data_IF_423868509424
#
_entry.id   IF_423868509424
#
_cell.length_a   1.000
_cell.length_b   1.000
_cell.length_c   1.000
_cell.angle_alpha   90.00
_cell.angle_beta   90.00
_cell.angle_gamma   90.00
#
_symmetry.space_group_name_H-M   'P 1'
#
loop_
_entity.id
_entity.type
_entity.pdbx_description
1 polymer ?
#
# COMPACT_ATOMS: atom_id res chain seq x y z
N UNK A 1 -29.21 14.51 -13.29
CA UNK A 1 -27.99 15.00 -14.05
C UNK A 1 -27.51 15.41 -13.21
N UNK A 2 -25.87 15.03 -11.94
CA UNK A 2 -25.33 15.32 -11.38
C UNK A 2 -24.10 15.44 -11.94
N UNK A 3 -23.57 16.35 -12.78
CA UNK A 3 -22.30 16.01 -13.20
C UNK A 3 -21.60 17.89 -12.85
N UNK A 4 -21.01 17.46 -11.71
CA UNK A 4 -20.09 18.34 -10.82
C UNK A 4 -18.74 17.95 -11.69
N UNK A 5 -18.95 18.45 -12.62
CA UNK A 5 -17.59 18.47 -13.52
C UNK A 5 -16.85 19.53 -13.28
N UNK A 6 -16.85 20.33 -12.43
CA UNK A 6 -16.43 22.00 -11.65
C UNK A 6 -16.02 22.21 -10.73
N UNK A 7 -15.49 21.15 -9.90
CA UNK A 7 -15.35 21.75 -8.94
C UNK A 7 -13.52 22.16 -9.14
N UNK A 8 -13.47 23.07 -8.78
CA UNK A 8 -11.40 23.48 -8.60
C UNK A 8 -10.56 22.26 -8.35
N UNK A 9 -9.72 22.49 -9.03
CA UNK A 9 -8.36 21.09 -8.72
C UNK A 9 -8.18 21.09 -7.26
N UNK A 10 -8.87 20.86 -6.41
CA UNK A 10 -8.57 21.22 -4.72
C UNK A 10 -7.50 19.66 -4.68
N UNK A 11 -6.34 19.93 -4.13
CA UNK A 11 -5.19 18.34 -3.59
C UNK A 11 -5.76 17.62 -2.98
N UNK A 12 -6.53 17.80 -1.87
CA UNK A 12 -7.81 17.72 -0.70
C UNK A 12 -8.66 16.20 -1.56
N UNK A 13 -9.09 16.74 -2.33
CA UNK A 13 -10.29 15.65 -3.44
C UNK A 13 -9.61 14.81 -4.24
N UNK A 14 -8.36 14.86 -5.15
CA UNK A 14 -7.61 13.87 -5.68
C UNK A 14 -7.73 12.11 -5.38
N UNK A 15 -8.00 11.40 -6.29
CA UNK A 15 -8.61 10.23 -5.87
C UNK A 15 -7.02 9.46 -5.79
N UNK A 16 -6.89 8.26 -4.85
CA UNK A 16 -5.84 7.42 -4.31
C UNK A 16 -5.13 6.94 -6.25
N UNK A 17 -6.14 7.00 -6.74
CA UNK A 17 -5.37 6.46 -8.48
C UNK A 17 -6.76 6.86 -9.41
N UNK A 18 -5.74 7.01 -10.69
CA UNK A 18 -6.42 8.04 -11.42
C UNK A 18 -7.47 7.29 -11.71
N UNK A 19 -7.90 6.01 -12.07
CA UNK A 19 -8.76 5.22 -12.01
C UNK A 19 -10.24 5.01 -10.94
N UNK A 20 -9.81 5.66 -9.86
CA UNK A 20 -10.93 5.79 -8.58
C UNK A 20 -12.04 6.86 -8.97
N UNK A 21 -13.47 5.85 -8.78
CA UNK A 21 -14.68 6.21 -9.02
C UNK A 21 -15.52 5.53 -7.55
N UNK A 22 -16.80 6.47 -7.17
CA UNK A 22 -17.39 6.12 -6.14
C UNK A 22 -17.61 4.60 -5.87
N UNK A 23 -17.64 3.40 -6.36
CA UNK A 23 -17.67 2.05 -6.61
C UNK A 23 -16.92 1.16 -6.01
N UNK A 24 -15.71 2.01 -6.29
CA UNK A 24 -13.90 1.34 -6.20
C UNK A 24 -13.71 1.93 -4.58
N UNK A 25 -14.17 2.71 -4.35
CA UNK A 25 -14.32 3.76 -3.01
C UNK A 25 -14.69 2.97 -1.87
N UNK A 26 -16.24 2.68 -2.49
CA UNK A 26 -17.04 1.81 -1.16
C UNK A 26 -16.27 0.56 -0.91
N UNK A 27 -16.18 -0.07 -2.02
CA UNK A 27 -15.36 -1.43 -1.98
C UNK A 27 -13.95 -1.35 -1.08
N UNK A 28 -13.25 -0.50 -1.52
CA UNK A 28 -11.72 -0.43 -1.11
C UNK A 28 -11.66 0.17 0.53
N UNK A 29 -12.74 1.22 0.83
CA UNK A 29 -12.87 1.36 2.40
C UNK A 29 -13.25 0.25 2.88
N UNK A 30 -14.59 -0.50 2.66
CA UNK A 30 -14.86 -1.51 3.56
C UNK A 30 -13.68 -2.62 3.81
N UNK A 31 -13.02 -3.02 2.45
CA UNK A 31 -12.10 -3.84 2.41
C UNK A 31 -10.47 -3.41 3.56
N UNK A 32 -10.43 -1.81 3.47
CA UNK A 32 -9.82 -1.64 4.37
C UNK A 32 -10.16 -1.62 6.06
N UNK A 33 -11.42 -1.30 6.38
CA UNK A 33 -12.14 -1.80 7.94
C UNK A 33 -11.85 -2.84 8.11
N UNK A 34 -12.46 -3.60 7.44
CA UNK A 34 -12.58 -5.30 7.51
C UNK A 34 -11.24 -5.68 7.82
N UNK A 35 -9.74 -5.85 6.81
CA UNK A 35 -8.59 -5.60 7.57
C UNK A 35 -8.24 -5.53 9.04
N UNK A 36 -8.45 -4.05 9.14
CA UNK A 36 -7.79 -3.56 10.26
C UNK A 36 -8.52 -3.87 11.43
N UNK A 37 -9.69 -4.35 11.50
CA UNK A 37 -10.61 -4.79 12.33
C UNK A 37 -10.26 -6.09 12.70
N UNK A 38 -9.58 -7.29 11.53
CA UNK A 38 -9.61 -8.57 11.71
C UNK A 38 -7.97 -9.23 11.87
N UNK A 39 -7.26 -8.27 11.06
CA UNK A 39 -6.20 -8.99 10.96
C UNK A 39 -4.96 -9.40 11.79
N UNK A 40 -4.91 -8.18 12.82
CA UNK A 40 -3.90 -8.84 13.94
C UNK A 40 -4.77 -10.10 14.41
N UNK A 41 -5.91 -10.47 14.82
CA UNK A 41 -6.59 -11.30 15.60
C UNK A 41 -6.33 -13.01 14.79
N UNK A 42 -7.03 -12.47 13.12
CA UNK A 42 -6.46 -13.95 12.62
C UNK A 42 -4.97 -14.29 12.12
N UNK A 43 -4.35 -13.28 12.90
CA UNK A 43 -2.80 -13.55 12.67
C UNK A 43 -2.02 -14.45 13.73
N UNK A 44 -2.92 -13.90 15.25
CA UNK A 44 -2.37 -14.66 16.84
C UNK A 44 -3.19 -15.71 17.00
N UNK A 45 -4.22 -15.50 16.71
CA UNK A 45 -5.18 -16.62 17.44
C UNK A 45 -6.84 -15.98 16.49
N UNK A 46 -6.49 -17.37 15.28
CA UNK A 46 -7.87 -17.15 14.04
C UNK A 46 -9.14 -17.61 14.63
N UNK A 47 -10.17 -17.36 14.76
CA UNK A 47 -11.50 -17.27 14.80
C UNK A 47 -12.02 -17.49 13.11
N UNK A 48 -12.77 -18.21 13.02
CA UNK A 48 -14.03 -18.51 11.59
C UNK A 48 -14.50 -16.78 11.09
N UNK A 49 -14.82 -16.29 12.49
CA UNK A 49 -15.32 -14.69 11.70
C UNK A 49 -14.87 -14.11 11.13
N UNK A 50 -13.21 -13.86 11.89
CA UNK A 50 -11.95 -12.76 11.30
C UNK A 50 -11.92 -13.64 9.69
N UNK A 51 -11.78 -14.93 10.00
CA UNK A 51 -11.04 -15.62 8.86
C UNK A 51 -12.59 -15.10 7.73
N UNK A 52 -13.05 -15.14 7.91
CA UNK A 52 -14.73 -14.90 6.93
C UNK A 52 -14.29 -13.44 6.38
N UNK A 53 -14.44 -12.53 7.50
CA UNK A 53 -14.39 -11.36 7.05
C UNK A 53 -13.03 -10.18 6.10
N UNK A 54 -12.07 -10.99 6.10
CA UNK A 54 -10.74 -11.00 5.62
C UNK A 54 -10.69 -11.75 4.19
N UNK A 55 -11.55 -12.48 4.05
CA UNK A 55 -12.01 -13.30 2.68
C UNK A 55 -12.79 -12.50 2.07
N UNK A 56 -14.09 -11.76 2.76
CA UNK A 56 -14.57 -11.07 2.32
C UNK A 56 -14.10 -9.30 1.88
N UNK A 57 -13.02 -8.87 3.01
CA UNK A 57 -11.91 -7.82 2.42
C UNK A 57 -11.30 -8.78 0.85
N UNK A 58 -10.59 -9.54 1.03
CA UNK A 58 -10.33 -9.61 -0.59
C UNK A 58 -11.25 -9.49 -1.53
N UNK A 59 -12.29 -9.72 -1.66
CA UNK A 59 -13.05 -10.02 -2.64
C UNK A 59 -13.33 -8.32 -3.15
N UNK A 60 -14.14 -7.65 -1.92
CA UNK A 60 -13.96 -6.21 -1.85
C UNK A 60 -12.90 -5.60 -2.76
N UNK A 61 -11.45 -5.81 -2.08
CA UNK A 61 -10.16 -5.32 -2.53
C UNK A 61 -10.05 -5.86 -4.79
N UNK A 62 -10.09 -6.98 -4.59
CA UNK A 62 -10.49 -7.67 -5.97
C UNK A 62 -11.73 -6.35 -6.92
N UNK A 63 -12.55 -6.09 -6.20
CA UNK A 63 -14.12 -5.43 -6.98
C UNK A 63 -13.18 -3.70 -7.35
N UNK A 64 -12.51 -3.68 -5.88
CA UNK A 64 -11.87 -2.11 -6.02
C UNK A 64 -10.92 -1.91 -6.70
N UNK A 65 -9.22 -2.61 -6.81
CA UNK A 65 -8.33 -2.68 -7.80
C UNK A 65 -9.01 -3.17 -9.31
N UNK A 66 -9.61 -3.82 -9.45
CA UNK A 66 -10.10 -4.25 -11.04
C UNK A 66 -10.64 -3.30 -10.98
N UNK A 67 -11.91 -2.06 -10.81
CA UNK A 67 -12.06 -0.67 -11.52
C UNK A 67 -10.74 0.56 -11.45
N UNK A 68 -10.45 0.31 -10.69
CA UNK A 68 -9.38 1.73 -10.24
C UNK A 68 -8.08 1.12 -10.78
N UNK A 69 -7.80 0.22 -10.77
CA UNK A 69 -6.15 -0.39 -10.70
C UNK A 69 -5.14 0.08 -9.46
N UNK A 70 -4.44 -0.84 -9.62
CA UNK A 70 -3.10 -0.15 -8.97
C UNK A 70 -2.17 0.74 -9.45
N UNK A 71 -1.57 1.39 -7.85
CA UNK A 71 -0.45 2.40 -8.64
C UNK A 71 1.19 1.30 -7.83
N UNK A 72 1.82 2.82 -7.41
CA UNK A 72 3.39 2.84 -6.85
C UNK A 72 3.33 1.30 -6.16
N UNK A 73 2.79 1.14 -5.02
CA UNK A 73 3.05 -0.05 -4.07
C UNK A 73 3.28 -1.66 -4.97
N UNK A 74 2.55 -1.64 -6.30
CA UNK A 74 2.38 -2.39 -6.88
C UNK A 74 3.44 -2.26 -8.08
N UNK A 75 3.70 -1.47 -8.72
CA UNK A 75 4.73 -0.95 -9.32
C UNK A 75 6.16 -1.51 -8.74
N UNK A 76 6.64 -1.02 -7.52
CA UNK A 76 7.50 -1.12 -7.13
C UNK A 76 7.82 -2.67 -6.84
N UNK A 77 6.50 -3.46 -6.37
CA UNK A 77 6.46 -4.86 -6.01
C UNK A 77 7.03 -6.04 -6.82
N UNK A 78 7.04 -5.60 -8.43
CA UNK A 78 7.19 -6.51 -9.70
C UNK A 78 8.71 -6.44 -9.89
N UNK A 79 9.95 -5.69 -9.41
CA UNK A 79 10.98 -5.22 -8.73
C UNK A 79 11.26 -5.96 -7.88
N UNK A 80 10.70 -6.16 -6.24
CA UNK A 80 10.84 -6.56 -5.53
C UNK A 80 10.99 -8.34 -5.68
N UNK A 81 10.05 -8.31 -6.12
CA UNK A 81 9.46 -9.57 -5.92
C UNK A 81 10.88 -10.55 -7.41
N UNK A 82 10.85 -10.06 -8.37
CA UNK A 82 11.34 -9.78 -9.75
C UNK A 82 12.87 -10.13 -9.58
N UNK A 83 13.36 -9.95 -8.43
CA UNK A 83 14.34 -9.19 -7.96
C UNK A 83 15.47 -10.11 -6.45
N UNK A 84 14.78 -11.10 -6.24
CA UNK A 84 15.11 -11.65 -5.18
C UNK A 84 16.16 -12.78 -5.19
N UNK A 85 16.44 -12.70 -4.01
CA UNK A 85 17.79 -13.28 -4.26
C UNK A 85 17.43 -14.57 -2.91
N UNK A 86 17.67 -14.77 -1.94
CA UNK A 86 17.51 -15.71 -1.44
C UNK A 86 16.15 -15.73 0.01
N UNK A 87 15.80 -14.79 0.24
CA UNK A 87 14.41 -14.60 0.62
C UNK A 87 13.44 -15.66 0.35
N UNK A 88 13.31 -16.69 1.80
CA UNK A 88 12.05 -17.22 2.23
C UNK A 88 11.39 -17.28 3.32
N UNK A 89 9.66 -16.88 3.12
CA UNK A 89 8.94 -17.00 4.09
C UNK A 89 8.78 -17.85 4.83
N UNK A 90 9.30 -17.92 6.18
CA UNK A 90 8.91 -19.13 7.29
C UNK A 90 7.59 -19.58 6.77
N UNK A 91 7.70 -20.79 7.10
CA UNK A 91 6.64 -21.76 7.13
C UNK A 91 5.86 -21.84 5.00
N UNK A 92 6.85 -21.43 4.16
CA UNK A 92 6.32 -21.56 3.00
C UNK A 92 7.35 -22.90 2.27
N UNK A 93 6.46 -23.51 1.35
CA UNK A 93 6.89 -25.07 1.02
C UNK A 93 7.40 -23.95 -0.71
N UNK A 94 8.20 -23.86 -0.74
CA UNK A 94 9.50 -23.49 -2.04
C UNK A 94 10.51 -23.96 -2.30
N UNK A 95 10.97 -24.69 -2.53
CA UNK A 95 12.36 -24.80 -3.43
C UNK A 95 12.77 -23.76 -4.01
N UNK A 96 12.84 -22.66 -4.05
CA UNK A 96 13.30 -21.17 -4.52
C UNK A 96 13.21 -20.41 -3.61
N UNK A 97 13.79 -19.28 -3.50
CA UNK A 97 13.61 -18.10 -2.94
C UNK A 97 12.67 -17.35 -3.39
N UNK A 98 11.80 -16.78 -2.79
CA UNK A 98 10.95 -15.73 -3.17
C UNK A 98 10.20 -14.56 -2.29
N UNK A 99 9.73 -13.74 -2.59
CA UNK A 99 9.00 -13.03 -1.64
C UNK A 99 7.34 -12.90 -2.23
N UNK A 100 6.71 -13.27 -1.61
CA UNK A 100 5.36 -13.32 -1.78
C UNK A 100 4.83 -11.66 -1.87
N UNK A 101 3.91 -12.03 -3.18
CA UNK A 101 3.20 -10.90 -3.77
C UNK A 101 2.42 -9.63 -2.75
N UNK A 102 2.31 -10.07 -1.76
CA UNK A 102 1.27 -9.01 -0.78
C UNK A 102 2.54 -8.51 0.29
N UNK A 103 3.84 -9.45 0.34
CA UNK A 103 4.72 -8.63 0.86
C UNK A 103 5.90 -7.88 0.67
N UNK A 104 5.66 -8.45 -0.95
CA UNK A 104 6.62 -7.33 -2.22
C UNK A 104 5.68 -6.12 -2.12
N UNK A 105 4.46 -6.02 -2.34
CA UNK A 105 3.43 -5.01 -2.12
C UNK A 105 4.08 -3.92 -0.87
N UNK A 106 3.89 -4.46 0.43
CA UNK A 106 3.47 -4.00 1.47
C UNK A 106 4.54 -3.29 2.56
N UNK A 107 5.72 -4.02 1.88
CA UNK A 107 7.54 -3.50 1.98
C UNK A 107 7.40 -1.95 1.89
N UNK A 108 6.92 -1.81 0.72
CA UNK A 108 7.64 -0.04 0.20
C UNK A 108 5.88 0.75 0.36
N UNK A 109 4.63 0.03 1.08
CA UNK A 109 3.41 0.89 0.69
C UNK A 109 3.80 2.40 2.28
N UNK A 110 4.22 2.07 3.37
CA UNK A 110 4.31 2.78 3.55
C UNK A 110 5.26 4.27 3.65
N UNK A 111 6.43 3.87 2.43
CA UNK A 111 7.21 4.99 2.23
C UNK A 111 5.97 5.96 0.93
N UNK A 112 5.33 4.93 0.60
CA UNK A 112 4.66 5.32 -0.80
C UNK A 112 3.39 6.48 -0.40
N UNK A 113 2.92 5.90 0.89
CA UNK A 113 1.71 6.98 1.27
C UNK A 113 1.93 7.73 1.97
N UNK A 114 3.48 8.18 2.49
CA UNK A 114 4.01 9.76 2.85
C UNK A 114 4.01 10.25 1.90
N UNK A 115 4.75 9.95 0.61
CA UNK A 115 4.45 10.29 -0.67
C UNK A 115 3.84 10.89 -1.21
N UNK A 116 2.52 10.39 -1.07
CA UNK A 116 1.49 10.34 -1.92
C UNK A 116 0.28 11.42 -1.25
N UNK A 117 0.59 11.59 0.32
CA UNK A 117 -0.11 11.97 1.08
C UNK A 117 -0.80 13.76 0.63
N UNK A 118 0.11 13.92 0.47
CA UNK A 118 0.01 15.79 0.01
C UNK A 118 -0.88 15.72 -1.06
N UNK A 119 -0.55 15.05 -2.38
CA UNK A 119 -1.49 14.66 -3.62
C UNK A 119 -2.92 14.58 -2.76
N UNK A 120 -3.56 13.68 -1.87
CA UNK A 120 -5.08 13.21 -1.76
C UNK A 120 -4.88 12.85 -0.41
N UNK A 121 -5.20 14.12 0.35
CA UNK A 121 -4.70 14.26 2.34
C UNK A 121 -6.72 13.72 2.48
N UNK A 122 -7.93 13.82 2.04
CA UNK A 122 -8.52 13.23 2.64
C UNK A 122 -8.75 12.19 2.43
N UNK A 123 -7.99 11.17 0.99
CA UNK A 123 -8.31 10.08 1.16
C UNK A 123 -7.60 9.03 1.80
N UNK A 124 -6.19 9.75 2.41
CA UNK A 124 -5.52 8.98 3.18
C UNK A 124 -5.46 9.03 4.59
N UNK A 125 -6.35 10.04 4.91
CA UNK A 125 -6.87 10.16 6.09
C UNK A 125 -7.93 9.57 6.32
N UNK A 126 -9.02 9.14 5.32
CA UNK A 126 -10.34 8.22 5.55
C UNK A 126 -9.81 6.86 5.52
N UNK A 127 -8.85 6.60 4.97
CA UNK A 127 -8.12 5.12 4.67
C UNK A 127 -7.64 4.56 6.26
N UNK A 128 -6.50 5.56 6.51
CA UNK A 128 -5.64 5.55 7.87
C UNK A 128 -7.29 5.32 8.60
N UNK A 129 -8.19 6.17 8.63
CA UNK A 129 -9.27 6.00 10.26
C UNK A 129 -10.06 4.84 9.57
N UNK A 130 -10.06 3.97 8.39
CA UNK A 130 -10.63 3.15 8.15
C UNK A 130 -10.27 1.83 9.28
N UNK A 131 -8.40 1.79 8.32
CA UNK A 131 -7.83 0.95 9.18
C UNK A 131 -7.62 0.97 10.72
N UNK A 132 -8.06 1.95 11.25
CA UNK A 132 -8.06 2.11 12.87
C UNK A 132 -7.28 2.75 13.34
N UNK A 133 -7.11 3.70 12.69
CA UNK A 133 -5.60 4.63 13.35
C UNK A 133 -5.89 5.77 14.01
N UNK A 134 -5.26 5.91 15.56
CA UNK A 134 -5.68 7.56 15.84
C UNK A 134 -5.63 8.35 14.99
N UNK A 135 -6.97 9.18 15.19
CA UNK A 135 -6.80 10.25 14.05
C UNK A 135 -7.69 11.33 15.15
N UNK A 136 -8.01 11.68 16.43
CA UNK A 136 -8.46 12.31 17.23
C UNK A 136 -7.44 13.69 17.31
N UNK A 137 -7.74 14.92 17.12
CA UNK A 137 -6.99 16.70 16.80
C UNK A 137 -5.74 16.01 15.80
N UNK A 138 -5.76 15.42 14.82
CA UNK A 138 -5.28 14.90 13.56
C UNK A 138 -6.21 16.13 12.35
N UNK A 139 -5.07 16.52 11.33
CA UNK A 139 -5.86 17.55 10.43
C UNK A 139 -5.79 16.28 9.10
N UNK A 140 -6.44 16.85 7.72
CA UNK A 140 -6.74 15.37 6.75
C UNK A 140 -4.85 16.11 6.12
N UNK A 141 -4.18 16.53 6.37
CA UNK A 141 -2.72 16.77 6.10
C UNK A 141 -2.00 15.52 6.71
N UNK A 142 -2.56 15.21 7.58
CA UNK A 142 -1.40 14.04 8.37
C UNK A 142 -2.10 12.69 7.69
N UNK A 143 -2.91 12.74 6.67
CA UNK A 143 -3.53 11.43 6.58
C UNK A 143 -2.36 10.37 5.75
N UNK A 144 -1.39 11.14 5.62
CA UNK A 144 -0.52 9.84 4.45
C UNK A 144 0.49 9.36 5.61
N UNK A 145 1.01 10.16 6.96
CA UNK A 145 1.75 9.75 7.84
C UNK A 145 1.05 8.88 8.53
N UNK A 146 -0.58 9.25 9.00
CA UNK A 146 -1.28 8.22 9.68
C UNK A 146 -1.62 7.05 9.45
N UNK A 147 -1.51 6.69 7.95
CA UNK A 147 -2.28 5.71 7.23
C UNK A 147 -1.17 4.89 7.22
N UNK A 148 0.61 5.75 7.25
CA UNK A 148 1.75 4.76 6.74
C UNK A 148 2.25 3.92 8.38
N UNK A 149 2.27 4.83 9.18
CA UNK A 149 2.47 4.68 10.52
C UNK A 149 1.06 3.47 11.48
N UNK A 150 0.07 3.48 10.93
CA UNK A 150 -1.11 2.81 10.86
C UNK A 150 -0.18 0.77 10.40
N UNK A 151 -0.06 1.33 8.89
CA UNK A 151 0.71 0.23 8.76
C UNK A 151 1.91 -0.59 9.20
N UNK A 152 2.63 0.39 9.47
CA UNK A 152 3.95 0.05 10.15
C UNK A 152 3.56 -0.42 11.50
N UNK A 153 2.35 -0.29 12.17
CA UNK A 153 2.55 -1.12 13.52
C UNK A 153 1.77 -2.43 13.33
N UNK A 154 0.81 -2.36 11.84
CA UNK A 154 0.38 -3.87 11.47
C UNK A 154 1.47 -4.76 11.40
N UNK A 155 2.32 -3.73 10.40
CA UNK A 155 3.35 -5.02 9.96
C UNK A 155 4.31 -5.10 11.51
N UNK A 156 4.48 -5.04 11.91
CA UNK A 156 5.29 -5.13 13.77
C UNK A 156 4.12 -6.68 13.81
N UNK A 157 2.91 -6.08 13.68
CA UNK A 157 1.85 -7.02 14.73
C UNK A 157 1.58 -8.03 14.71
N UNK A 158 1.90 -8.40 12.62
CA UNK A 158 2.07 -9.52 12.78
C UNK A 158 3.07 -9.96 11.71
N UNK A 159 4.53 -9.57 12.20
CA UNK A 159 5.73 -10.05 11.94
C UNK A 159 5.63 -10.29 10.45
N UNK A 160 5.68 -9.04 10.10
CA UNK A 160 5.72 -8.67 8.31
C UNK A 160 7.50 -8.15 8.51
N UNK A 161 8.17 -8.38 7.66
CA UNK A 161 10.01 -7.82 7.50
C UNK A 161 9.65 -6.64 7.75
N UNK A 162 10.83 -6.11 8.26
CA UNK A 162 11.16 -4.47 8.42
C UNK A 162 11.78 -4.06 7.25
N UNK A 163 10.17 -3.42 5.71
CA UNK A 163 11.08 -3.26 4.95
C UNK A 163 11.59 -3.75 4.02
N UNK A 164 12.80 -2.77 2.91
CA UNK A 164 12.97 -4.05 1.66
C UNK A 164 14.33 -4.87 2.20
N UNK A 165 14.96 -4.27 3.72
CA UNK A 165 15.96 -5.15 4.32
C UNK A 165 15.68 -6.32 5.10
N UNK A 166 14.55 -6.35 5.44
CA UNK A 166 13.75 -7.61 5.63
C UNK A 166 13.74 -8.90 4.86
N UNK A 167 13.85 -8.32 3.62
CA UNK A 167 13.77 -9.51 2.53
C UNK A 167 14.60 -9.01 1.26
N UNK A 168 16.13 -9.11 2.43
CA UNK A 168 17.75 -8.78 1.62
C UNK A 168 17.91 -8.25 0.49
N UNK A 169 17.27 -6.35 0.62
CA UNK A 169 17.88 -5.32 -0.29
C UNK A 169 18.83 -5.01 0.79
N UNK A 170 19.74 -4.29 0.28
CA UNK A 170 20.62 -3.16 0.58
C UNK A 170 20.41 -1.75 -0.42
N UNK A 171 21.14 -1.06 0.08
CA UNK A 171 21.48 0.64 -1.11
C UNK A 171 21.99 0.05 -2.30
N UNK A 172 23.01 -0.58 -2.15
CA UNK A 172 23.28 -1.30 -3.73
C UNK A 172 22.47 -2.00 -4.51
N UNK A 173 21.30 -2.36 -4.28
CA UNK A 173 20.32 -2.68 -4.91
C UNK A 173 19.16 -1.53 -5.45
N UNK A 174 19.28 -0.52 -4.81
CA UNK A 174 18.23 0.83 -5.53
C UNK A 174 18.45 1.25 -6.66
N UNK A 175 19.34 0.94 -7.42
CA UNK A 175 19.16 1.58 -9.03
C UNK A 175 19.02 0.35 -9.61
N UNK A 176 18.68 -1.14 -9.49
CA UNK A 176 18.26 -2.48 -10.56
C UNK A 176 16.48 -1.98 -10.18
N UNK A 177 16.60 -2.04 -8.48
CA UNK A 177 14.66 -1.95 -8.31
C UNK A 177 13.91 -0.68 -8.85
N UNK A 178 14.87 0.62 -8.57
CA UNK A 178 14.51 1.75 -9.49
C UNK A 178 14.29 1.30 -11.04
N UNK A 179 15.18 0.86 -11.51
CA UNK A 179 14.96 0.74 -13.41
C UNK A 179 13.79 -0.27 -13.63
N UNK A 180 13.44 -0.87 -12.94
CA UNK A 180 12.76 -2.60 -12.98
C UNK A 180 11.24 -1.91 -12.83
N UNK A 181 11.25 -1.12 -11.57
CA UNK A 181 9.94 -0.33 -10.95
C UNK A 181 9.31 0.72 -12.12
N UNK A 182 10.24 1.77 -12.40
CA UNK A 182 10.22 2.73 -13.31
C UNK A 182 9.69 2.31 -14.73
N UNK A 183 10.09 1.56 -15.26
CA UNK A 183 9.38 0.31 -16.47
C UNK A 183 7.80 0.38 -16.22
N UNK A 184 7.49 0.21 -15.20
CA UNK A 184 6.10 -0.14 -15.08
C UNK A 184 4.79 0.96 -15.24
N UNK A 185 4.96 1.83 -16.00
CA UNK A 185 4.46 3.15 -16.38
C UNK A 185 2.64 2.46 -16.24
N UNK A 186 2.28 1.58 -16.43
CA UNK A 186 0.72 1.81 -16.65
C UNK A 186 0.42 1.93 -14.84
N UNK A 187 1.16 1.66 -14.16
CA UNK A 187 1.23 1.18 -12.54
C UNK A 187 1.60 2.87 -12.19
N UNK A 188 2.61 3.27 -12.66
CA UNK A 188 3.36 4.62 -12.01
C UNK A 188 2.14 5.66 -12.81
N UNK A 189 1.54 6.01 -13.89
CA UNK A 189 0.78 6.85 -14.00
C UNK A 189 -0.77 6.52 -13.58
N UNK A 190 -0.72 5.89 -12.50
CA UNK A 190 -2.00 5.58 -12.03
C UNK A 190 -2.20 6.27 -10.76
N UNK A 191 -0.80 6.47 -10.01
CA UNK A 191 -0.63 7.33 -8.83
C UNK A 191 -1.29 8.54 -9.13
N UNK A 192 -1.55 9.37 -7.32
CA UNK A 192 -2.22 10.12 -7.36
C UNK A 192 -1.73 11.72 -7.82
N UNK A 193 -0.21 11.38 -7.87
CA UNK A 193 0.43 12.35 -8.09
C UNK A 193 1.85 12.01 -9.43
N UNK A 194 2.40 12.79 -10.49
CA UNK A 194 3.91 12.22 -11.49
C UNK A 194 4.73 11.59 -10.38
N UNK A 195 5.64 10.93 -10.98
CA UNK A 195 6.64 10.64 -10.17
C UNK A 195 7.71 10.28 -10.94
N UNK A 196 8.84 11.23 -10.90
CA UNK A 196 10.29 10.76 -11.32
C UNK A 196 11.03 9.80 -11.32
N UNK A 197 11.96 9.61 -11.74
CA UNK A 197 12.53 8.38 -11.81
C UNK A 197 13.40 8.33 -10.41
N UNK A 198 13.76 9.42 -10.22
CA UNK A 198 14.68 9.93 -8.84
C UNK A 198 14.02 10.08 -7.73
N UNK A 199 12.78 10.56 -7.65
CA UNK A 199 11.84 9.92 -6.52
C UNK A 199 11.43 8.88 -6.34
N UNK A 200 11.26 7.72 -7.89
CA UNK A 200 11.35 6.24 -7.00
C UNK A 200 12.27 5.74 -6.65
N UNK A 201 13.38 6.33 -6.88
CA UNK A 201 15.00 5.97 -6.14
C UNK A 201 14.81 6.11 -4.93
N UNK A 202 14.10 7.53 -4.05
CA UNK A 202 13.36 8.14 -2.96
C UNK A 202 12.73 6.95 -2.40
N UNK A 203 11.82 6.79 -2.78
CA UNK A 203 11.27 5.45 -2.34
C UNK A 203 11.57 4.53 -1.94
N UNK A 204 12.43 4.26 -3.16
CA UNK A 204 13.18 2.37 -2.57
C UNK A 204 14.03 2.90 -1.20
N UNK A 205 14.92 4.00 -0.99
CA UNK A 205 15.65 4.26 -0.31
C UNK A 205 14.72 4.55 1.45
N UNK A 206 13.81 5.60 1.21
CA UNK A 206 13.06 5.37 2.18
C UNK A 206 12.18 4.05 2.77
N UNK A 207 12.32 3.31 1.55
CA UNK A 207 11.54 1.65 2.24
C UNK A 207 12.36 0.68 3.00
N UNK A 208 13.66 0.99 2.80
CA UNK A 208 14.70 -0.03 3.02
C UNK A 208 14.54 -0.46 4.84
N UNK A 209 13.87 0.70 5.66
CA UNK A 209 13.98 0.05 6.92
C UNK A 209 12.79 1.50 7.61
N UNK A 210 12.00 0.99 8.51
CA UNK A 210 10.96 1.45 9.22
C UNK A 210 11.34 1.85 10.78
N UNK A 211 11.33 0.46 11.21
CA UNK A 211 12.04 0.70 12.84
C UNK A 211 13.39 -0.17 12.91
#
# INVERSE_FOLDING_TARGET
PFTDRQAPDHPSRRPLSQGANPYSDIACLEAIRLVGENLIQAVHDPEDENLEALMFAGMLAGIGFGNAGCHLPHGMSYAVAGLCKDYQPDGWSSDHALVPHGISVIVNSPAVFRFTGSACQERHFQAAKAMGAETQGASMEDGGSLLADQLIKMMKDTGIPNGLQGVGYGREDLEDLTERSYAQKRLIDNAPCPVSREQMKELFEDSLSYW
#
